data_IF_942855727390
#
_entry.id   IF_942855727390
#
_cell.length_a   1.000
_cell.length_b   1.000
_cell.length_c   1.000
_cell.angle_alpha   90.00
_cell.angle_beta   90.00
_cell.angle_gamma   90.00
#
_symmetry.space_group_name_H-M   'P 1'
#
loop_
_entity.id
_entity.type
_entity.pdbx_description
1 polymer ?
#
# COMPACT_ATOMS: atom_id res chain seq x y z
N UNK A 1 -2.31 19.66 -18.67
CA UNK A 1 -2.92 19.33 -17.77
C UNK A 1 -3.55 17.84 -18.24
N UNK A 2 -3.13 16.94 -16.85
CA UNK A 2 -3.05 15.76 -16.83
C UNK A 2 -4.70 15.10 -17.10
N UNK A 3 -4.42 13.81 -17.81
CA UNK A 3 -5.61 13.22 -17.99
C UNK A 3 -5.80 12.56 -16.84
N UNK A 4 -7.34 12.75 -16.45
CA UNK A 4 -7.73 11.99 -14.97
C UNK A 4 -7.04 10.18 -14.98
N UNK A 5 -6.96 9.63 -16.27
CA UNK A 5 -6.71 8.27 -16.21
C UNK A 5 -5.39 7.67 -15.92
N UNK A 6 -3.99 8.76 -15.78
CA UNK A 6 -3.12 8.70 -15.46
C UNK A 6 -3.01 8.50 -13.75
N UNK A 7 -3.89 8.40 -12.86
CA UNK A 7 -3.92 8.13 -11.51
C UNK A 7 -3.92 7.07 -11.09
N UNK A 8 -3.25 6.51 -10.44
CA UNK A 8 -2.88 5.41 -9.72
C UNK A 8 -3.50 5.36 -7.77
N UNK A 9 -4.78 4.39 -7.88
CA UNK A 9 -5.50 4.92 -6.09
C UNK A 9 -4.32 3.98 -5.46
N UNK A 10 -3.80 4.34 -4.42
CA UNK A 10 -3.23 3.85 -3.13
C UNK A 10 -3.80 4.02 -2.01
N UNK A 11 -4.09 2.71 -1.06
CA UNK A 11 -4.46 2.73 0.12
C UNK A 11 -3.03 3.18 1.24
N UNK A 12 -3.12 4.47 1.59
CA UNK A 12 -2.03 4.25 2.67
C UNK A 12 -2.53 3.87 4.15
N UNK A 13 -1.27 3.29 4.16
CA UNK A 13 -1.29 1.99 5.92
C UNK A 13 -0.20 2.50 6.54
N UNK A 14 0.23 2.88 7.81
CA UNK A 14 1.28 2.54 8.76
C UNK A 14 1.89 1.04 8.57
N UNK A 15 3.39 1.16 8.90
CA UNK A 15 4.18 -0.18 9.17
C UNK A 15 3.46 -1.29 10.03
N UNK A 16 3.42 -0.81 11.00
CA UNK A 16 2.32 -1.77 12.06
C UNK A 16 1.38 -2.45 11.34
N UNK A 17 0.03 -1.52 10.37
CA UNK A 17 -0.62 -1.88 9.55
C UNK A 17 0.07 -3.27 9.07
N UNK A 18 0.55 -2.82 8.35
CA UNK A 18 1.20 -3.49 7.19
C UNK A 18 1.83 -4.86 7.77
N UNK A 19 2.43 -4.88 8.70
CA UNK A 19 3.51 -6.18 9.38
C UNK A 19 1.82 -7.03 10.10
N UNK A 20 1.31 -6.42 10.58
CA UNK A 20 -0.01 -6.83 11.36
C UNK A 20 -1.24 -7.55 10.35
N UNK A 21 -1.39 -7.26 9.39
CA UNK A 21 -2.63 -7.89 8.57
C UNK A 21 -2.32 -8.30 7.16
N UNK A 22 -1.40 -7.30 6.74
CA UNK A 22 -0.98 -7.50 4.83
C UNK A 22 0.16 -8.51 4.87
N UNK A 23 0.81 -9.45 5.85
CA UNK A 23 1.96 -10.38 5.72
C UNK A 23 1.47 -11.43 6.09
N UNK A 24 -0.30 -11.77 6.62
CA UNK A 24 -0.68 -12.81 7.04
C UNK A 24 -1.56 -13.22 5.63
N UNK A 25 -1.77 -14.68 5.45
CA UNK A 25 -2.45 -15.24 4.19
C UNK A 25 -3.77 -14.44 3.67
N UNK A 26 -4.71 -13.90 4.35
CA UNK A 26 -5.74 -13.17 3.69
C UNK A 26 -5.57 -11.78 3.17
N UNK A 27 -4.35 -11.26 3.93
CA UNK A 27 -3.99 -9.97 3.58
C UNK A 27 -2.49 -10.14 1.73
N UNK A 28 -2.27 -11.06 1.95
CA UNK A 28 -1.33 -11.89 0.89
C UNK A 28 -2.31 -11.66 -0.48
N UNK A 29 -3.43 -12.53 0.09
CA UNK A 29 -3.95 -12.67 -1.02
C UNK A 29 -5.01 -11.37 -1.83
N UNK A 30 -4.98 -10.17 -0.67
CA UNK A 30 -5.27 -8.71 -1.37
C UNK A 30 -4.17 -8.33 -2.49
N UNK A 31 -3.18 -8.70 -1.83
CA UNK A 31 -2.11 -7.98 -2.73
C UNK A 31 -2.04 -8.72 -3.83
N UNK A 32 -1.70 -9.95 -3.94
CA UNK A 32 -0.93 -11.35 -5.00
C UNK A 32 -2.46 -11.43 -6.21
N UNK A 33 -3.82 -10.67 -5.83
CA UNK A 33 -4.82 -11.24 -6.48
C UNK A 33 -4.85 -9.11 -7.18
N UNK A 34 -3.93 -8.51 -6.50
CA UNK A 34 -4.15 -6.88 -7.43
C UNK A 34 -5.34 -5.89 -7.31
N UNK A 35 -6.29 -6.39 -6.00
CA UNK A 35 -7.20 -6.09 -5.63
C UNK A 35 -7.29 -4.33 -4.84
N UNK A 36 -6.10 -4.15 -4.04
CA UNK A 36 -5.40 -3.03 -3.46
C UNK A 36 -4.15 -3.00 -3.94
N UNK A 37 -3.82 -1.65 -4.07
CA UNK A 37 -2.32 -0.85 -3.99
C UNK A 37 -1.83 -0.56 -2.57
N UNK A 38 -0.93 -0.81 -1.95
CA UNK A 38 -0.48 0.29 -0.73
C UNK A 38 0.54 1.05 -0.79
N UNK A 39 0.50 2.06 -0.12
CA UNK A 39 1.54 3.05 0.29
C UNK A 39 1.86 2.83 1.71
N UNK A 40 2.93 2.14 1.82
CA UNK A 40 3.34 1.99 3.24
C UNK A 40 4.56 3.44 4.07
N UNK A 41 3.77 3.62 5.09
CA UNK A 41 4.25 4.73 5.77
C UNK A 41 5.19 4.43 7.39
N UNK A 42 6.11 5.23 7.02
CA UNK A 42 6.59 5.02 9.24
C UNK A 42 5.91 6.24 9.23
N UNK A 43 5.37 5.98 10.81
CA UNK A 43 4.42 6.98 11.27
C UNK A 43 5.16 8.27 12.06
N UNK A 44 7.00 7.22 13.02
CA UNK A 44 7.82 8.15 14.01
C UNK A 44 8.81 9.08 12.40
N UNK A 45 9.26 8.47 11.50
CA UNK A 45 9.93 8.93 10.49
C UNK A 45 9.18 9.99 9.39
N UNK A 46 7.76 10.13 10.04
CA UNK A 46 6.98 10.93 8.40
C UNK A 46 7.78 10.28 7.16
N UNK A 47 7.72 9.21 6.89
CA UNK A 47 8.25 9.09 5.51
C UNK A 47 7.96 7.97 5.30
N UNK A 48 7.23 7.45 3.67
CA UNK A 48 6.80 6.87 3.13
C UNK A 48 7.84 5.93 2.54
N UNK A 49 7.75 4.43 3.47
CA UNK A 49 8.79 3.37 3.09
C UNK A 49 8.84 2.40 2.19
N UNK A 50 7.75 2.55 1.25
CA UNK A 50 6.87 1.37 0.10
C UNK A 50 6.06 1.61 -0.35
N UNK A 51 6.15 1.25 -1.95
CA UNK A 51 4.66 1.21 -2.58
C UNK A 51 4.49 0.23 -2.96
N UNK A 52 3.29 -1.03 -2.97
CA UNK A 52 2.76 -1.89 -3.84
C UNK A 52 1.70 -2.28 -4.43
N UNK A 53 1.75 -2.93 -5.88
CA UNK A 53 3.31 -3.29 -6.56
C UNK A 53 3.79 -1.88 -6.70
N UNK A 54 4.81 -1.96 -6.59
CA UNK A 54 6.23 -0.96 -7.08
C UNK A 54 5.43 -0.41 -9.17
#
# INVERSE_FOLDING_TARGET
MGSLGDRELYLAVSELTYSNVFTIELGQILLNNQIIKLMVFDEEREAIERWIPE
#
